data_IF_979854017893
#
_entry.id   IF_979854017893
#
_cell.length_a   1.000
_cell.length_b   1.000
_cell.length_c   1.000
_cell.angle_alpha   90.00
_cell.angle_beta   90.00
_cell.angle_gamma   90.00
#
_symmetry.space_group_name_H-M   'P 1'
#
loop_
_entity.id
_entity.type
_entity.pdbx_description
1 polymer ?
#
# COMPACT_ATOMS: atom_id res chain seq x y z
N UNK A 1 8.31 -21.06 -0.73
CA UNK A 1 8.50 -21.12 0.94
C UNK A 1 10.11 -20.03 0.88
N UNK A 2 9.10 -18.88 1.07
CA UNK A 2 9.21 -18.38 2.10
C UNK A 2 10.32 -17.29 2.41
N UNK A 3 10.32 -16.62 2.43
CA UNK A 3 11.00 -15.11 2.12
C UNK A 3 10.99 -14.76 3.90
N UNK A 4 12.40 -14.68 4.55
CA UNK A 4 12.63 -14.36 5.61
C UNK A 4 12.16 -12.93 6.15
N UNK A 5 11.50 -13.29 7.19
CA UNK A 5 10.94 -11.79 7.77
C UNK A 5 11.52 -11.91 9.20
N UNK A 6 11.88 -12.22 9.63
CA UNK A 6 12.55 -12.05 11.17
C UNK A 6 14.25 -11.88 11.31
N UNK A 7 14.43 -10.76 10.91
CA UNK A 7 15.51 -9.95 12.14
C UNK A 7 15.65 -8.41 11.55
N UNK A 8 14.71 -7.52 12.70
CA UNK A 8 15.32 -6.75 13.62
C UNK A 8 15.19 -6.63 14.88
N UNK A 9 14.64 -7.40 15.54
CA UNK A 9 14.46 -6.73 16.96
C UNK A 9 15.66 -6.06 17.39
N UNK A 10 15.65 -4.60 17.51
CA UNK A 10 16.71 -4.24 18.80
C UNK A 10 16.29 -3.32 19.45
N UNK A 11 16.25 -3.65 20.57
CA UNK A 11 15.57 -3.39 22.21
C UNK A 11 16.89 -2.54 22.41
N UNK A 12 16.41 -1.50 22.75
CA UNK A 12 17.15 -0.44 23.99
C UNK A 12 16.26 0.24 24.73
N UNK A 13 16.47 -0.54 25.76
CA UNK A 13 15.57 0.17 27.52
C UNK A 13 16.60 1.05 27.82
N UNK A 14 16.01 1.88 28.25
CA UNK A 14 16.54 2.86 29.62
C UNK A 14 15.47 3.57 30.50
N UNK A 15 15.19 3.43 32.07
CA UNK A 15 14.16 3.82 32.84
C UNK A 15 14.98 5.06 33.32
N UNK A 16 13.99 6.15 33.62
CA UNK A 16 13.64 7.07 34.90
C UNK A 16 14.34 8.63 34.31
N UNK A 17 13.36 9.40 34.77
CA UNK A 17 12.98 10.41 35.65
C UNK A 17 12.00 10.97 35.22
N UNK A 18 11.20 11.29 36.46
CA UNK A 18 9.52 12.20 35.96
C UNK A 18 10.08 13.77 36.43
N UNK A 19 10.03 14.42 35.91
CA UNK A 19 10.03 16.16 35.88
C UNK A 19 9.28 16.70 35.00
N UNK A 20 8.48 16.75 35.21
CA UNK A 20 7.18 17.95 34.27
C UNK A 20 7.34 18.88 34.86
N UNK A 21 7.44 19.99 33.55
CA UNK A 21 7.59 21.42 33.24
C UNK A 21 6.12 21.52 32.68
N UNK A 22 5.17 22.35 33.71
CA UNK A 22 4.10 23.17 33.13
C UNK A 22 4.11 23.90 32.15
N UNK A 23 4.17 23.29 30.56
CA UNK A 23 4.06 23.76 29.37
C UNK A 23 4.07 23.18 28.37
N UNK A 24 2.24 22.86 28.76
CA UNK A 24 1.51 21.95 27.05
C UNK A 24 1.08 23.26 26.59
N UNK A 25 1.44 23.82 25.73
CA UNK A 25 0.91 24.87 24.79
C UNK A 25 1.90 24.43 23.61
N UNK A 26 1.67 24.40 22.52
CA UNK A 26 2.12 24.63 21.12
C UNK A 26 2.85 23.40 20.41
N UNK A 27 2.13 21.94 20.65
CA UNK A 27 2.35 20.89 19.64
C UNK A 27 0.67 20.96 18.72
N UNK A 28 1.10 21.87 17.69
CA UNK A 28 0.09 22.64 16.80
C UNK A 28 0.89 23.12 15.30
N UNK A 29 1.80 22.14 15.40
CA UNK A 29 2.09 22.41 13.78
C UNK A 29 2.85 21.62 12.91
N UNK A 30 1.65 20.55 13.12
CA UNK A 30 2.05 19.34 12.16
C UNK A 30 0.68 19.20 11.55
N UNK A 31 -0.05 19.50 10.94
CA UNK A 31 -1.06 19.45 9.86
C UNK A 31 -0.57 20.08 8.52
N UNK A 32 0.91 19.91 8.23
CA UNK A 32 1.20 19.68 6.50
C UNK A 32 0.22 19.00 6.05
N UNK A 33 -0.82 19.85 5.05
CA UNK A 33 -1.75 19.23 4.85
C UNK A 33 -1.76 17.70 3.79
N UNK A 34 -1.76 16.53 4.49
CA UNK A 34 -2.08 15.31 3.89
C UNK A 34 -2.34 15.25 2.06
N UNK A 35 -1.45 14.89 1.21
CA UNK A 35 -2.17 15.38 -0.42
C UNK A 35 -2.59 14.78 -0.75
N UNK A 36 -4.12 15.06 -1.14
CA UNK A 36 -5.08 14.44 -1.51
C UNK A 36 -4.79 13.09 -1.54
N UNK A 37 -5.68 12.20 -0.93
CA UNK A 37 -5.61 10.69 -1.13
C UNK A 37 -5.99 10.70 -2.87
N UNK A 38 -4.95 9.97 -3.37
CA UNK A 38 -5.35 10.57 -4.71
C UNK A 38 -6.89 9.88 -5.24
N UNK A 39 -7.88 10.82 -5.49
CA UNK A 39 -9.22 10.84 -5.91
C UNK A 39 -9.73 9.53 -6.74
N UNK A 40 -9.88 8.76 -6.45
CA UNK A 40 -10.95 7.97 -7.69
C UNK A 40 -10.95 6.73 -8.23
N UNK A 41 -9.59 6.79 -9.02
CA UNK A 41 -9.14 6.17 -9.78
C UNK A 41 -8.93 4.43 -9.53
N UNK A 42 -8.01 3.96 -10.94
CA UNK A 42 -7.25 2.55 -10.18
C UNK A 42 -5.92 2.68 -9.87
N UNK A 43 -5.35 1.85 -9.04
CA UNK A 43 -4.07 1.68 -8.83
C UNK A 43 -2.93 1.14 -9.90
N UNK A 44 -1.75 1.96 -10.04
CA UNK A 44 -1.42 1.36 -11.62
C UNK A 44 -0.74 -0.09 -11.37
N UNK A 45 -0.10 -0.20 -9.74
CA UNK A 45 0.44 -1.44 -8.99
C UNK A 45 -0.72 -2.23 -8.96
N UNK A 46 -1.87 -2.07 -8.54
CA UNK A 46 -2.99 -3.34 -8.49
C UNK A 46 -3.15 -3.90 -9.63
N UNK A 47 -3.62 -3.13 -10.95
CA UNK A 47 -3.15 -3.56 -12.34
C UNK A 47 -2.52 -4.22 -12.89
N UNK A 48 -1.40 -4.00 -12.49
CA UNK A 48 -0.08 -4.95 -12.67
C UNK A 48 -0.03 -6.36 -12.02
N UNK A 49 -0.42 -6.58 -10.84
CA UNK A 49 -0.89 -7.67 -10.02
C UNK A 49 -1.87 -8.15 -10.30
N UNK A 50 -2.67 -7.74 -10.97
CA UNK A 50 -3.92 -8.00 -12.11
C UNK A 50 -3.81 -9.22 -13.23
N UNK A 51 -3.11 -8.29 -14.05
CA UNK A 51 -2.66 -8.64 -14.94
C UNK A 51 -1.79 -9.54 -14.93
N UNK A 52 -0.46 -9.82 -13.80
CA UNK A 52 0.41 -11.25 -13.83
C UNK A 52 -0.40 -12.10 -13.45
N UNK A 53 -1.48 -12.33 -12.50
CA UNK A 53 -2.40 -13.03 -12.18
C UNK A 53 -3.00 -14.32 -12.86
N UNK A 54 -3.84 -13.03 -13.97
CA UNK A 54 -4.20 -13.40 -15.35
C UNK A 54 -3.36 -14.25 -16.69
N UNK A 55 -2.26 -13.71 -16.91
CA UNK A 55 -1.27 -14.23 -17.43
C UNK A 55 -0.80 -15.68 -17.13
N UNK A 56 -0.50 -15.52 -15.83
CA UNK A 56 -0.31 -16.93 -15.21
C UNK A 56 -1.80 -18.12 -15.51
N UNK A 57 -2.46 -17.56 -16.05
CA UNK A 57 -3.54 -18.93 -16.56
C UNK A 57 -3.40 -18.84 -17.98
N UNK A 58 -2.95 -18.24 -18.82
CA UNK A 58 -2.67 -18.44 -20.63
C UNK A 58 -1.77 -19.12 -20.37
N UNK A 59 0.05 -18.99 -19.57
CA UNK A 59 0.75 -19.34 -19.49
C UNK A 59 0.85 -21.17 -19.01
N UNK A 60 0.16 -21.32 -18.09
CA UNK A 60 -0.14 -22.83 -18.10
C UNK A 60 -1.11 -23.34 -18.68
N UNK A 61 -1.34 -22.89 -19.95
CA UNK A 61 -2.43 -23.44 -20.81
C UNK A 61 -3.75 -23.42 -20.57
N UNK A 62 -4.12 -22.94 -19.76
CA UNK A 62 -5.77 -22.96 -18.93
C UNK A 62 -6.69 -22.65 -20.31
N UNK A 63 -6.05 -21.41 -20.66
CA UNK A 63 -6.84 -20.19 -21.93
C UNK A 63 -5.63 -20.21 -22.78
N UNK A 64 -6.45 -19.91 -24.42
CA UNK A 64 -5.17 -19.84 -25.16
C UNK A 64 -5.11 -17.85 -25.56
N UNK A 65 -5.56 -17.00 -24.41
CA UNK A 65 -5.79 -16.43 -24.00
C UNK A 65 -6.73 -15.42 -23.40
N UNK A 66 -6.28 -14.14 -22.73
CA UNK A 66 -7.60 -13.22 -22.25
C UNK A 66 -7.79 -11.82 -22.01
N UNK A 67 -8.73 -11.41 -22.25
CA UNK A 67 -8.63 -9.57 -22.19
C UNK A 67 -9.78 -9.41 -20.77
N UNK A 68 -9.09 -8.30 -19.74
CA UNK A 68 -9.39 -8.12 -18.61
C UNK A 68 -10.06 -6.69 -18.86
N UNK A 69 -11.64 -6.59 -18.64
CA UNK A 69 -12.30 -5.09 -18.47
C UNK A 69 -12.64 -5.13 -16.82
N UNK A 70 -12.25 -4.03 -16.58
CA UNK A 70 -12.84 -3.25 -15.09
C UNK A 70 -12.84 -1.82 -14.92
N UNK A 71 -14.12 -1.83 -13.87
CA UNK A 71 -15.20 -0.90 -14.25
C UNK A 71 -15.33 -0.19 -12.87
N UNK A 72 -14.76 1.19 -12.82
CA UNK A 72 -15.30 1.31 -11.23
C UNK A 72 -15.31 3.20 -11.41
N UNK A 73 -16.46 3.48 -10.35
CA UNK A 73 -16.67 5.35 -10.73
C UNK A 73 -17.08 5.67 -12.04
N UNK A 74 -17.38 5.03 -12.96
CA UNK A 74 -17.48 5.64 -14.55
C UNK A 74 -16.21 5.58 -15.07
N UNK A 75 -14.94 4.94 -14.39
CA UNK A 75 -13.72 4.34 -15.04
C UNK A 75 -13.59 3.44 -15.90
N UNK A 76 -12.92 2.93 -17.01
CA UNK A 76 -13.24 1.85 -17.79
C UNK A 76 -11.64 1.81 -17.69
N UNK A 77 -10.75 0.07 -17.40
CA UNK A 77 -9.84 -0.02 -17.78
C UNK A 77 -9.85 -1.18 -18.19
N UNK A 78 -8.71 -1.21 -19.46
CA UNK A 78 -8.99 -2.27 -20.80
C UNK A 78 -7.61 -3.20 -20.19
N UNK A 79 -7.09 -4.05 -19.94
CA UNK A 79 -6.09 -4.73 -19.83
C UNK A 79 -6.04 -5.94 -21.07
N UNK A 80 -4.60 -6.22 -21.89
CA UNK A 80 -4.72 -7.33 -22.96
C UNK A 80 -4.00 -8.01 -22.68
#
# INVERSE_FOLDING_TARGET
MSTDRRSFLKSVAASAAFAAPAGVLAQSSQTAARPPSSKGGFSKARLGRMHEAMSRHVERGRMPGLVTLVSRRGETHIDD
#
